data_IF_338696357029
#
_entry.id   IF_338696357029
#
_cell.length_a   1.000
_cell.length_b   1.000
_cell.length_c   1.000
_cell.angle_alpha   90.00
_cell.angle_beta   90.00
_cell.angle_gamma   90.00
#
_symmetry.space_group_name_H-M   'P 1'
#
loop_
_entity.id
_entity.type
_entity.pdbx_description
1 polymer ?
#
# COMPACT_ATOMS: atom_id res chain seq x y z
N UNK A 1 -28.30 0.36 33.48
CA UNK A 1 -29.20 1.10 32.61
C UNK A 1 -28.39 0.69 31.04
N UNK A 2 -29.72 1.03 30.29
CA UNK A 2 -29.25 0.72 28.68
C UNK A 2 -29.28 2.58 28.76
N UNK A 3 -28.10 2.86 28.19
CA UNK A 3 -27.80 3.96 27.21
C UNK A 3 -28.78 4.50 26.35
N UNK A 4 -29.06 5.83 26.26
CA UNK A 4 -29.70 6.40 25.36
C UNK A 4 -29.04 5.92 24.13
N UNK A 5 -30.41 5.29 23.14
CA UNK A 5 -30.42 5.07 21.44
C UNK A 5 -30.75 6.59 20.94
N UNK A 6 -30.19 6.80 20.00
CA UNK A 6 -30.98 7.81 19.04
C UNK A 6 -30.85 7.30 17.63
N UNK A 7 -32.00 7.27 16.96
CA UNK A 7 -32.16 6.93 15.16
C UNK A 7 -31.95 8.40 14.48
N UNK A 8 -30.47 8.61 13.88
CA UNK A 8 -30.43 9.83 12.91
C UNK A 8 -30.74 9.42 11.52
N UNK A 9 -30.70 10.56 10.93
CA UNK A 9 -30.93 10.52 9.57
C UNK A 9 -30.11 11.86 8.94
N UNK A 10 -29.13 11.47 8.30
CA UNK A 10 -28.76 12.60 7.76
C UNK A 10 -28.32 12.79 5.82
N UNK A 11 -27.95 14.00 5.59
CA UNK A 11 -28.01 14.47 3.98
C UNK A 11 -26.43 14.68 3.89
N UNK A 12 -25.72 14.01 3.28
CA UNK A 12 -24.28 14.56 3.01
C UNK A 12 -24.32 15.29 1.43
N UNK A 13 -23.85 16.45 1.04
CA UNK A 13 -22.92 16.75 -0.09
C UNK A 13 -21.85 16.64 -0.03
N UNK A 14 -21.08 16.29 -1.32
CA UNK A 14 -19.67 17.23 -1.28
C UNK A 14 -19.58 18.27 -2.02
N UNK A 15 -18.71 18.90 -1.87
CA UNK A 15 -18.42 20.23 -2.50
C UNK A 15 -17.98 19.90 -3.57
N UNK A 16 -18.18 20.41 -4.96
CA UNK A 16 -17.41 20.30 -5.90
C UNK A 16 -15.99 20.99 -6.09
N UNK A 17 -14.94 20.74 -6.14
CA UNK A 17 -13.76 21.41 -6.54
C UNK A 17 -14.20 22.71 -7.72
N UNK A 18 -14.10 23.83 -7.57
CA UNK A 18 -14.15 24.66 -9.19
C UNK A 18 -12.77 24.08 -10.17
N UNK A 19 -13.17 24.13 -11.24
CA UNK A 19 -12.11 23.42 -12.46
C UNK A 19 -10.77 24.57 -12.63
N UNK A 20 -11.08 25.85 -12.08
CA UNK A 20 -9.88 26.63 -12.10
C UNK A 20 -9.15 26.63 -10.29
N UNK A 21 -9.57 25.65 -9.53
CA UNK A 21 -8.62 25.27 -8.62
C UNK A 21 -7.65 24.06 -8.59
N UNK A 22 -8.56 23.00 -9.74
CA UNK A 22 -7.39 22.55 -10.37
C UNK A 22 -6.49 22.63 -10.69
N UNK A 23 -7.06 23.16 -12.05
CA UNK A 23 -5.58 24.59 -12.72
C UNK A 23 -4.84 24.50 -12.12
N UNK A 24 -5.33 25.02 -11.40
CA UNK A 24 -3.99 26.37 -10.47
C UNK A 24 -3.30 24.89 -9.41
N UNK A 25 -3.25 24.24 -9.31
CA UNK A 25 -3.24 22.94 -8.21
C UNK A 25 -2.04 22.18 -9.28
N UNK A 26 -2.60 21.92 -10.48
CA UNK A 26 -2.07 21.13 -11.06
C UNK A 26 -0.77 22.10 -12.23
N UNK A 27 -1.13 23.56 -11.97
CA UNK A 27 0.21 24.39 -12.64
C UNK A 27 1.21 24.29 -11.43
N UNK A 28 0.54 23.68 -10.29
CA UNK A 28 1.56 24.37 -9.04
C UNK A 28 2.77 23.43 -9.16
N UNK A 29 2.19 22.29 -8.96
CA UNK A 29 2.49 20.32 -9.08
C UNK A 29 3.25 20.15 -10.08
N UNK A 30 3.32 21.03 -11.26
CA UNK A 30 4.21 20.72 -12.45
C UNK A 30 5.66 21.22 -11.98
N UNK A 31 5.29 22.58 -11.53
CA UNK A 31 6.63 23.52 -11.18
C UNK A 31 7.45 22.65 -10.35
N UNK A 32 6.77 22.33 -9.36
CA UNK A 32 7.18 21.32 -8.29
C UNK A 32 7.96 19.95 -9.29
N UNK A 33 7.52 19.29 -9.87
CA UNK A 33 7.84 18.15 -10.42
C UNK A 33 9.32 18.69 -11.54
N UNK A 34 8.74 19.82 -12.14
CA UNK A 34 10.10 19.91 -12.86
C UNK A 34 11.15 21.02 -12.44
N UNK A 35 11.24 21.35 -10.79
CA UNK A 35 12.65 21.88 -9.99
C UNK A 35 12.73 20.63 -9.33
N UNK A 36 11.95 19.27 -9.11
CA UNK A 36 12.63 18.05 -8.63
C UNK A 36 13.70 17.64 -9.78
N UNK A 37 13.10 17.60 -11.07
CA UNK A 37 13.61 17.03 -12.36
C UNK A 37 15.03 18.21 -12.36
N UNK A 38 15.26 19.22 -12.51
CA UNK A 38 16.18 19.73 -12.14
C UNK A 38 17.17 19.95 -10.93
N UNK A 39 16.81 18.78 -10.27
CA UNK A 39 17.63 18.93 -8.83
C UNK A 39 17.67 19.84 -8.29
N UNK A 40 16.66 20.94 -7.98
CA UNK A 40 16.50 22.14 -7.03
C UNK A 40 16.95 21.61 -5.46
N UNK A 41 15.99 20.24 -5.36
CA UNK A 41 15.40 19.69 -4.10
C UNK A 41 15.01 17.73 -4.54
N UNK A 42 15.33 17.15 -3.57
CA UNK A 42 14.96 16.12 -3.84
C UNK A 42 13.49 15.40 -3.77
N UNK A 43 12.87 14.42 -4.19
CA UNK A 43 11.42 14.21 -4.21
C UNK A 43 11.16 13.88 -2.70
N UNK A 44 12.19 13.70 -1.70
CA UNK A 44 11.82 13.33 -0.31
C UNK A 44 11.13 14.39 0.27
N UNK A 45 12.25 15.65 0.03
CA UNK A 45 12.06 16.81 0.61
C UNK A 45 10.69 17.21 0.29
N UNK A 46 10.52 17.39 -1.43
CA UNK A 46 9.18 17.78 -1.38
C UNK A 46 8.25 17.38 -0.79
N UNK A 47 8.11 16.02 -0.45
CA UNK A 47 7.23 15.22 -0.22
C UNK A 47 7.06 15.50 1.21
N UNK A 48 7.87 15.86 1.89
CA UNK A 48 8.26 15.79 3.73
C UNK A 48 7.49 17.45 3.61
N UNK A 49 7.92 18.90 3.01
CA UNK A 49 7.71 19.67 3.26
C UNK A 49 6.49 20.30 2.28
N UNK A 50 5.96 20.00 1.24
CA UNK A 50 4.68 20.32 0.31
C UNK A 50 3.87 19.49 -0.12
N UNK A 51 4.02 18.49 0.70
CA UNK A 51 2.69 17.45 0.50
C UNK A 51 1.49 17.70 1.20
N UNK A 52 0.92 17.79 1.07
CA UNK A 52 -0.55 17.75 2.03
C UNK A 52 -1.34 16.55 2.71
N UNK A 53 -0.20 15.09 1.91
CA UNK A 53 -0.43 13.82 2.26
C UNK A 53 0.24 13.77 3.86
N UNK A 54 -0.59 13.82 4.59
CA UNK A 54 -0.43 13.25 6.26
C UNK A 54 0.49 12.06 6.40
N UNK A 55 -0.16 10.87 5.63
CA UNK A 55 0.27 9.79 6.08
C UNK A 55 1.39 9.40 4.99
N UNK A 56 1.98 9.80 4.29
CA UNK A 56 3.25 9.61 3.43
C UNK A 56 3.82 11.17 3.68
N UNK A 57 3.71 12.05 4.19
CA UNK A 57 4.68 13.20 4.31
C UNK A 57 5.63 12.61 5.30
N UNK A 58 5.02 12.59 6.38
CA UNK A 58 6.31 11.85 7.55
C UNK A 58 7.11 10.90 7.26
N UNK A 59 6.97 10.07 6.26
CA UNK A 59 7.65 8.89 5.36
C UNK A 59 8.25 9.17 4.37
N UNK A 60 8.50 10.59 4.26
CA UNK A 60 9.17 11.21 3.02
C UNK A 60 8.53 10.99 1.91
N UNK A 61 7.34 10.67 1.65
CA UNK A 61 6.24 10.64 0.52
C UNK A 61 6.69 9.08 -0.09
N UNK A 62 6.83 7.92 1.06
CA UNK A 62 7.26 7.26 0.47
C UNK A 62 5.41 6.24 1.48
N UNK A 63 5.18 5.61 -0.23
CA UNK A 63 3.69 4.64 0.24
C UNK A 63 3.64 3.38 1.19
N UNK A 64 3.14 3.32 1.86
CA UNK A 64 3.04 2.07 2.36
C UNK A 64 1.32 1.07 2.62
N UNK A 65 1.64 0.29 2.49
CA UNK A 65 0.71 -1.22 2.37
C UNK A 65 0.95 -2.14 4.08
N UNK A 66 -0.13 -2.18 4.30
CA UNK A 66 -0.28 -3.03 5.54
C UNK A 66 -0.93 -4.40 5.26
N UNK A 67 0.01 -5.76 5.03
CA UNK A 67 -0.45 -6.90 4.54
C UNK A 67 -0.04 -7.83 5.80
N UNK A 68 -1.24 -8.60 6.07
CA UNK A 68 -1.38 -9.64 7.22
C UNK A 68 0.01 -10.74 7.02
N UNK A 69 0.32 -11.09 7.34
CA UNK A 69 1.54 -11.69 6.98
C UNK A 69 1.28 -13.12 8.25
N UNK A 70 0.84 -14.65 7.34
CA UNK A 70 0.96 -15.56 8.05
C UNK A 70 1.76 -16.06 8.77
N UNK A 71 2.96 -16.09 8.96
CA UNK A 71 4.46 -16.37 9.58
C UNK A 71 4.49 -15.92 10.42
N UNK A 72 4.21 -14.19 10.70
CA UNK A 72 4.29 -13.73 12.08
C UNK A 72 3.24 -13.45 12.73
N UNK A 73 1.93 -13.97 12.26
CA UNK A 73 0.70 -13.95 12.70
C UNK A 73 -0.12 -12.60 12.65
N UNK A 74 0.68 -11.46 12.01
CA UNK A 74 0.60 -10.14 12.84
C UNK A 74 0.65 -9.56 11.10
N UNK A 75 0.00 -7.63 11.50
CA UNK A 75 -0.17 -6.86 10.28
C UNK A 75 1.39 -6.53 9.82
N UNK A 76 2.04 -6.42 9.03
CA UNK A 76 3.49 -5.98 8.58
C UNK A 76 3.19 -4.52 7.35
N UNK A 77 3.90 -3.72 7.88
CA UNK A 77 4.12 -2.44 6.78
C UNK A 77 5.15 -3.25 5.77
N UNK A 78 4.83 -2.83 4.74
CA UNK A 78 5.59 -2.98 3.34
C UNK A 78 5.68 -1.46 2.48
N UNK A 79 6.30 -1.43 1.56
CA UNK A 79 6.70 -0.59 0.64
C UNK A 79 6.49 -0.80 -0.73
N UNK A 80 6.33 -1.83 -0.59
CA UNK A 80 6.67 -2.88 -1.64
C UNK A 80 5.08 -2.87 -2.34
N UNK A 81 4.65 -2.90 -3.49
CA UNK A 81 3.30 -2.92 -4.00
C UNK A 81 2.95 -3.76 -5.43
N UNK A 82 1.98 -4.74 -5.15
CA UNK A 82 1.85 -5.00 -6.67
C UNK A 82 1.08 -4.32 -7.45
N UNK A 83 0.87 -4.04 -8.70
CA UNK A 83 0.41 -2.97 -9.72
C UNK A 83 -1.24 -3.07 -9.32
N UNK A 84 -2.26 -4.14 -8.82
CA UNK A 84 -3.33 -4.39 -8.99
C UNK A 84 -4.00 -3.47 -7.02
N UNK A 85 -2.79 -3.56 -6.10
CA UNK A 85 -3.00 -2.88 -5.09
C UNK A 85 -2.57 -1.42 -4.84
N UNK A 86 -2.69 -0.59 -6.08
CA UNK A 86 -2.07 0.58 -6.14
C UNK A 86 -3.68 1.57 -6.85
N UNK A 87 -4.01 2.46 -6.01
CA UNK A 87 -5.15 3.04 -6.92
C UNK A 87 -5.06 3.13 -8.68
N UNK A 88 -6.03 2.83 -9.27
CA UNK A 88 -6.21 2.71 -10.47
C UNK A 88 -5.50 3.47 -11.59
N UNK A 89 -5.48 5.22 -11.16
CA UNK A 89 -4.75 5.95 -11.57
C UNK A 89 -3.15 6.13 -11.58
N UNK A 90 -3.04 5.76 -10.13
CA UNK A 90 -1.24 5.83 -10.13
C UNK A 90 -0.59 4.30 -10.52
N UNK A 91 -1.56 3.09 -10.91
CA UNK A 91 -1.08 2.04 -11.04
C UNK A 91 -0.75 2.30 -13.03
N UNK A 92 -1.89 2.79 -13.29
CA UNK A 92 -1.80 3.04 -15.05
C UNK A 92 -0.72 3.99 -14.78
N UNK A 93 0.09 5.26 -14.40
CA UNK A 93 1.32 6.27 -14.23
C UNK A 93 1.95 5.42 -14.36
N UNK A 94 2.47 4.36 -13.00
CA UNK A 94 3.88 3.96 -13.28
C UNK A 94 4.04 2.77 -13.25
N UNK A 95 3.05 2.32 -14.49
CA UNK A 95 2.64 1.21 -15.82
C UNK A 95 4.27 1.34 -16.72
N UNK A 96 3.92 3.22 -17.21
CA UNK A 96 4.82 3.41 -18.30
C UNK A 96 5.60 4.21 -17.46
N UNK A 97 6.17 3.95 -16.63
CA UNK A 97 7.35 5.01 -16.21
C UNK A 97 8.71 3.54 -15.24
N UNK A 98 9.68 4.71 -16.44
CA UNK A 98 11.36 4.00 -15.71
C UNK A 98 11.19 3.62 -14.18
N UNK A 99 12.19 3.07 -13.69
CA UNK A 99 13.00 3.37 -12.53
C UNK A 99 13.85 4.67 -12.22
N UNK A 100 13.28 5.12 -11.26
CA UNK A 100 13.89 6.61 -10.95
C UNK A 100 13.07 7.68 -11.90
N UNK A 101 12.38 7.77 -12.40
CA UNK A 101 11.39 8.10 -13.10
C UNK A 101 10.53 9.46 -12.24
N UNK A 102 10.51 10.57 -12.20
CA UNK A 102 8.88 11.35 -11.67
C UNK A 102 8.19 11.58 -12.76
N UNK A 103 6.57 11.06 -12.61
CA UNK A 103 5.79 11.57 -13.29
C UNK A 103 5.32 12.98 -13.81
N UNK A 104 4.60 13.27 -14.62
CA UNK A 104 3.70 13.95 -14.87
C UNK A 104 3.00 14.62 -14.16
N UNK A 105 2.00 15.64 -13.36
CA UNK A 105 0.89 15.90 -12.23
C UNK A 105 -0.36 15.25 -12.87
N UNK A 106 -0.93 14.11 -11.85
CA UNK A 106 -2.18 13.65 -12.56
C UNK A 106 -3.42 13.55 -11.27
N UNK A 107 -4.66 13.74 -11.74
CA UNK A 107 -5.56 13.54 -10.85
C UNK A 107 -6.01 12.59 -10.58
N UNK A 108 -6.15 12.24 -9.46
CA UNK A 108 -6.76 10.95 -8.85
C UNK A 108 -7.76 10.82 -7.80
N UNK A 109 -8.56 10.14 -6.95
CA UNK A 109 -9.14 9.90 -5.37
C UNK A 109 -8.42 9.14 -4.70
N UNK A 110 -8.10 10.13 -3.53
CA UNK A 110 -7.60 9.60 -2.39
C UNK A 110 -8.40 8.21 -1.79
N UNK A 111 -7.80 7.88 -0.58
CA UNK A 111 -8.58 6.49 0.18
C UNK A 111 -9.60 7.21 1.11
N UNK A 112 -9.70 8.99 1.40
CA UNK A 112 -10.87 9.58 2.06
C UNK A 112 -12.17 10.12 0.49
N UNK A 113 -12.06 9.48 -0.07
CA UNK A 113 -13.16 9.92 -1.85
C UNK A 113 -12.84 11.27 -2.48
N UNK A 114 -11.51 12.00 -1.93
CA UNK A 114 -11.52 12.93 -2.35
C UNK A 114 -10.28 13.75 -3.86
N UNK A 115 -10.56 14.08 -4.69
CA UNK A 115 -10.13 14.50 -5.38
C UNK A 115 -8.68 15.39 -5.50
N UNK A 116 -7.82 14.38 -5.67
CA UNK A 116 -6.44 15.15 -5.36
C UNK A 116 -5.30 15.30 -6.76
N UNK A 117 -4.63 16.31 -6.31
CA UNK A 117 -3.57 16.32 -7.89
C UNK A 117 -1.90 15.26 -6.83
N UNK A 118 -1.51 14.78 -7.76
CA UNK A 118 -0.51 13.64 -7.39
C UNK A 118 0.96 14.07 -7.94
N UNK A 119 2.32 13.85 -7.71
CA UNK A 119 3.30 12.98 -8.64
C UNK A 119 3.68 11.82 -7.73
N UNK A 120 4.07 10.71 -8.63
CA UNK A 120 4.86 9.77 -8.54
C UNK A 120 6.47 9.86 -8.69
N UNK A 121 7.04 9.46 -7.93
CA UNK A 121 8.39 9.02 -8.46
C UNK A 121 8.43 7.21 -8.11
N UNK A 122 8.84 6.68 -8.97
CA UNK A 122 9.08 5.12 -9.22
C UNK A 122 10.81 4.74 -8.45
N UNK A 123 10.27 4.07 -7.55
CA UNK A 123 11.71 4.05 -7.12
C UNK A 123 12.29 2.80 -7.39
N UNK A 124 11.24 1.34 -7.01
CA UNK A 124 12.72 0.57 -7.79
C UNK A 124 11.03 -0.08 -8.18
N UNK A 125 11.54 -0.88 -9.23
CA UNK A 125 10.61 -1.93 -10.24
C UNK A 125 10.64 -3.45 -10.17
N UNK A 126 10.39 -4.02 -9.24
CA UNK A 126 11.03 -5.82 -9.71
C UNK A 126 10.08 -6.25 -10.78
N UNK A 127 10.36 -6.89 -11.92
CA UNK A 127 9.77 -7.67 -12.87
C UNK A 127 9.65 -8.85 -12.31
N UNK A 128 8.60 -9.50 -12.54
CA UNK A 128 8.12 -11.16 -12.45
C UNK A 128 9.28 -11.53 -13.13
N UNK A 129 9.49 -12.28 -11.87
CA UNK A 129 11.14 -13.62 -12.13
C UNK A 129 10.17 -14.81 -11.23
N UNK A 130 11.46 -15.60 -12.27
CA UNK A 130 11.17 -17.47 -11.32
C UNK A 130 12.12 -17.00 -9.77
N UNK A 131 11.07 -17.22 -8.37
CA UNK A 131 11.74 -17.10 -7.37
C UNK A 131 13.12 -17.84 -7.18
N UNK A 132 14.28 -17.09 -6.91
CA UNK A 132 15.59 -17.67 -6.73
C UNK A 132 16.37 -17.38 -5.41
N UNK A 133 17.49 -18.45 -4.98
CA UNK A 133 17.62 -18.47 -3.40
C UNK A 133 18.31 -17.31 -3.07
N UNK A 134 18.66 -16.76 -4.52
CA UNK A 134 19.61 -15.10 -4.36
C UNK A 134 19.11 -14.22 -4.09
N UNK A 135 17.72 -13.88 -4.59
CA UNK A 135 17.05 -12.68 -4.65
C UNK A 135 15.63 -12.97 -3.07
N UNK A 136 15.22 -13.79 -3.53
CA UNK A 136 13.99 -14.32 -2.85
C UNK A 136 14.02 -15.03 -1.27
N UNK A 137 15.01 -15.00 -0.87
CA UNK A 137 16.01 -16.65 0.09
C UNK A 137 14.93 -16.06 1.13
N UNK A 138 14.25 -15.11 2.05
CA UNK A 138 13.43 -14.86 3.09
C UNK A 138 11.64 -14.97 2.90
N UNK A 139 11.68 -15.11 1.43
CA UNK A 139 10.04 -15.32 0.74
C UNK A 139 10.56 -17.20 0.90
N UNK A 140 10.92 -17.63 0.02
CA UNK A 140 11.17 -19.27 0.06
C UNK A 140 11.36 -19.50 1.68
N UNK A 141 12.02 -19.04 2.29
CA UNK A 141 12.69 -19.47 3.57
C UNK A 141 11.24 -19.61 4.46
N UNK A 142 10.28 -18.51 4.58
CA UNK A 142 8.99 -18.88 4.99
C UNK A 142 8.13 -19.42 4.61
N UNK A 143 7.91 -19.63 3.57
CA UNK A 143 7.33 -20.59 2.65
C UNK A 143 7.44 -22.01 3.13
N UNK A 144 9.01 -22.77 3.04
CA UNK A 144 9.47 -23.99 3.38
C UNK A 144 8.79 -23.88 5.08
N UNK A 145 9.37 -22.97 6.05
CA UNK A 145 8.69 -23.17 7.39
C UNK A 145 7.82 -23.18 7.69
N UNK A 146 6.53 -22.46 7.06
CA UNK A 146 5.15 -22.49 7.14
C UNK A 146 5.11 -24.54 6.83
N UNK A 147 5.46 -24.70 5.26
CA UNK A 147 4.83 -25.96 5.04
C UNK A 147 5.48 -27.16 6.44
N UNK A 148 6.88 -27.14 6.85
CA UNK A 148 7.38 -27.91 7.80
C UNK A 148 6.29 -27.60 9.45
N UNK A 149 5.88 -26.48 9.50
CA UNK A 149 5.24 -26.37 10.51
C UNK A 149 3.49 -26.81 10.53
N UNK A 150 3.14 -26.87 9.35
CA UNK A 150 1.99 -27.78 9.01
C UNK A 150 2.13 -29.13 8.88
N UNK A 151 3.08 -29.54 8.18
CA UNK A 151 4.07 -31.17 8.44
C UNK A 151 3.97 -31.12 10.11
N UNK A 152 4.65 -31.17 11.02
CA UNK A 152 4.75 -30.67 12.11
C UNK A 152 3.31 -30.80 12.89
N UNK A 153 2.70 -29.98 12.96
CA UNK A 153 1.34 -30.02 13.64
C UNK A 153 0.39 -31.46 13.10
N UNK A 154 0.70 -31.66 11.63
CA UNK A 154 -0.46 -32.89 11.41
C UNK A 154 0.19 -34.35 11.83
N UNK A 155 1.23 -34.22 12.00
CA UNK A 155 2.07 -35.39 12.49
C UNK A 155 1.64 -35.47 14.12
N UNK A 156 1.89 -34.48 14.57
CA UNK A 156 1.78 -34.26 16.19
C UNK A 156 -0.32 -34.87 15.99
N UNK A 157 -1.09 -34.17 15.76
CA UNK A 157 -2.75 -34.52 15.53
C UNK A 157 -2.07 -35.78 15.28
N UNK A 158 -1.79 -36.77 14.41
CA UNK A 158 -2.01 -38.18 14.08
C UNK A 158 -1.43 -39.15 15.45
N UNK A 159 -0.41 -38.63 16.08
CA UNK A 159 0.61 -38.82 17.13
C UNK A 159 -1.08 -38.80 18.21
N UNK A 160 -0.90 -37.86 18.67
CA UNK A 160 -2.53 -37.44 19.50
C UNK A 160 -3.45 -38.61 18.87
N UNK A 161 -3.67 -38.55 18.85
CA UNK A 161 -5.11 -39.26 18.02
C UNK A 161 -5.20 -40.92 18.38
N UNK A 162 -3.51 -41.33 18.01
CA UNK A 162 -3.02 -42.80 18.66
C UNK A 162 -3.47 -42.51 20.06
N UNK A 163 -2.90 -42.05 20.87
CA UNK A 163 -3.15 -41.89 22.31
C UNK A 163 -4.43 -41.54 23.17
N UNK A 164 -5.23 -40.96 22.09
CA UNK A 164 -6.50 -39.98 23.05
C UNK A 164 -7.35 -40.70 22.24
N UNK A 165 -8.77 -41.06 23.64
CA UNK A 165 -9.96 -41.90 22.86
C UNK A 165 -10.87 -40.36 22.22
N UNK A 166 -10.66 -40.24 20.82
CA UNK A 166 -11.78 -39.30 20.43
C UNK A 166 -13.53 -39.81 20.04
N UNK A 167 -14.08 -39.15 20.79
CA UNK A 167 -15.92 -39.44 20.04
C UNK A 167 -16.33 -38.13 19.61
N UNK A 168 -16.46 -38.54 18.22
CA UNK A 168 -17.36 -37.29 17.41
C UNK A 168 -18.99 -37.85 17.74
N UNK A 169 -19.54 -36.46 18.26
CA UNK A 169 -21.24 -36.89 18.33
C UNK A 169 -21.41 -35.77 17.20
N UNK A 170 -22.14 -36.91 16.30
CA UNK A 170 -23.05 -36.11 14.62
C UNK A 170 -23.84 -35.54 15.55
#
# INVERSE_FOLDING_TARGET
KRGDKVKVRHILRKPKLAQADIDTTMVRMDSIAEDIRKEKYSFEEAATFLSDDKDSRNNRGLMTNVKFDQSVGDQIRTSRFQLQELPAEVAKVVSTMKTGEISNPFLMVNSKGKEVCAVVKLKTHIKAHRASMSEDFQVLKDVVMAKLQEQKINQWIKDKQKSTYIRINE
#
